data_IF_809814421294
#
_entry.id   IF_809814421294
#
_cell.length_a   1.000
_cell.length_b   1.000
_cell.length_c   1.000
_cell.angle_alpha   90.00
_cell.angle_beta   90.00
_cell.angle_gamma   90.00
#
_symmetry.space_group_name_H-M   'P 1'
#
loop_
_entity.id
_entity.type
_entity.pdbx_description
1 polymer ?
#
# COMPACT_ATOMS: atom_id res chain seq x y z
N UNK A 1 -14.68 2.03 -1.74
CA UNK A 1 -14.53 0.69 -1.14
C UNK A 1 -15.18 -0.26 -2.08
N UNK A 2 -14.40 -2.07 -2.02
CA UNK A 2 -14.85 -3.19 -3.11
C UNK A 2 -15.71 -3.26 -2.35
N UNK A 3 -16.46 -4.11 -3.16
CA UNK A 3 -17.43 -4.93 -2.77
C UNK A 3 -17.53 -6.33 -4.10
N UNK A 4 -17.08 -7.46 -3.43
CA UNK A 4 -17.57 -8.85 -3.57
C UNK A 4 -18.07 -10.09 -3.26
N UNK A 5 -18.45 -10.88 -3.99
CA UNK A 5 -19.54 -11.57 -3.12
C UNK A 5 -17.98 -13.32 -3.89
N UNK A 6 -18.19 -13.66 -2.46
CA UNK A 6 -17.07 -15.02 -2.93
C UNK A 6 -17.86 -16.01 -2.54
N UNK A 7 -18.08 -17.27 -3.94
CA UNK A 7 -18.71 -18.13 -3.83
C UNK A 7 -18.05 -19.41 -2.95
N UNK A 8 -19.50 -19.47 -1.78
CA UNK A 8 -19.02 -20.75 -0.38
C UNK A 8 -18.99 -19.52 0.67
N UNK A 9 -18.47 -18.59 0.32
CA UNK A 9 -17.90 -17.64 2.04
C UNK A 9 -19.13 -16.12 1.68
N UNK A 10 -19.82 -15.65 0.48
CA UNK A 10 -20.87 -14.41 0.92
C UNK A 10 -20.35 -13.60 0.20
N UNK A 11 -20.82 -11.62 0.77
CA UNK A 11 -20.41 -10.77 0.49
C UNK A 11 -19.82 -10.21 1.36
N UNK A 12 -18.69 -9.44 0.77
CA UNK A 12 -17.44 -8.81 1.15
C UNK A 12 -17.34 -6.99 0.85
N UNK A 13 -16.75 -6.50 1.72
CA UNK A 13 -16.81 -5.08 1.62
C UNK A 13 -15.61 -4.91 1.96
N UNK A 14 -14.52 -4.45 0.85
CA UNK A 14 -12.98 -3.92 1.23
C UNK A 14 -12.63 -2.73 1.57
N UNK A 15 -12.41 -2.55 2.48
CA UNK A 15 -11.94 -0.69 3.20
C UNK A 15 -10.75 -0.51 2.89
N UNK A 16 -9.45 -1.85 3.13
CA UNK A 16 -7.84 -1.31 3.42
C UNK A 16 -7.35 -2.12 2.59
N UNK A 17 -6.70 -1.41 1.96
CA UNK A 17 -5.43 -2.30 1.39
C UNK A 17 -4.03 -2.05 2.72
N UNK A 18 -3.30 -2.96 2.03
CA UNK A 18 -2.28 -3.29 3.57
C UNK A 18 -1.33 -3.99 2.66
N UNK A 19 0.42 -3.24 2.50
CA UNK A 19 1.26 -3.79 1.71
C UNK A 19 2.52 -3.51 2.51
N UNK A 20 3.23 -4.08 2.48
CA UNK A 20 4.67 -3.86 2.41
C UNK A 20 5.55 -3.41 1.63
N UNK A 21 6.47 -2.38 1.80
CA UNK A 21 6.89 -1.72 0.58
C UNK A 21 8.20 -2.18 -0.11
N UNK A 22 9.40 -2.32 1.14
CA UNK A 22 10.78 -3.01 -0.04
C UNK A 22 10.36 -4.60 0.30
N UNK A 23 10.41 -5.44 -1.03
CA UNK A 23 10.21 -6.52 -1.50
C UNK A 23 8.99 -6.73 -1.97
N UNK A 24 7.96 -6.19 -2.38
CA UNK A 24 7.16 -6.22 -2.91
C UNK A 24 6.65 -5.27 -3.98
N UNK A 25 6.89 -3.77 -3.29
CA UNK A 25 6.59 -2.29 -3.91
C UNK A 25 8.12 -1.77 -4.67
N UNK A 26 8.99 -1.84 -4.16
CA UNK A 26 10.14 -1.29 -3.86
C UNK A 26 11.24 -2.06 -3.56
N UNK A 27 12.04 -1.78 -4.81
CA UNK A 27 13.31 -2.07 -4.79
C UNK A 27 14.47 -1.49 -4.57
N UNK A 28 15.21 -1.63 -3.53
CA UNK A 28 16.39 -0.58 -2.80
C UNK A 28 15.54 0.54 -2.23
N UNK A 29 14.62 0.36 -1.95
CA UNK A 29 13.51 1.34 -1.08
C UNK A 29 12.87 2.06 -2.33
N UNK A 30 13.39 2.28 -3.52
CA UNK A 30 12.68 3.39 -5.01
C UNK A 30 11.02 2.09 -5.03
N UNK A 31 10.65 3.01 -5.56
CA UNK A 31 9.16 2.48 -5.88
C UNK A 31 9.72 2.15 -7.59
N UNK A 32 8.76 0.44 -7.33
CA UNK A 32 8.87 -0.10 -8.93
C UNK A 32 7.98 0.99 -9.66
N UNK A 33 8.24 0.78 -11.10
CA UNK A 33 7.59 1.32 -12.26
C UNK A 33 6.25 0.50 -12.23
N UNK A 34 5.00 2.09 -12.25
CA UNK A 34 3.86 1.90 -12.13
C UNK A 34 3.16 1.70 -10.90
N UNK A 35 3.93 1.87 -9.88
CA UNK A 35 3.63 1.20 -8.70
C UNK A 35 2.99 2.37 -7.89
N UNK A 36 3.38 4.07 -8.26
CA UNK A 36 2.80 5.39 -7.77
C UNK A 36 1.49 5.06 -8.46
N UNK A 37 1.32 5.29 -9.81
CA UNK A 37 0.16 5.55 -10.15
C UNK A 37 -0.93 4.22 -9.64
N UNK A 38 -0.28 2.82 -9.85
CA UNK A 38 -1.55 2.31 -9.12
C UNK A 38 -1.64 2.66 -7.54
N UNK A 39 -1.16 3.52 -6.59
CA UNK A 39 -1.50 3.83 -5.48
C UNK A 39 -2.61 4.95 -5.83
N UNK A 40 -2.30 5.72 -6.38
CA UNK A 40 -3.40 6.52 -6.79
C UNK A 40 -4.44 6.06 -7.32
N UNK A 41 -5.07 4.94 -8.36
CA UNK A 41 -5.83 4.86 -8.94
C UNK A 41 -6.54 3.86 -7.76
N UNK A 42 -5.93 3.12 -6.69
CA UNK A 42 -6.52 2.30 -5.84
C UNK A 42 -7.07 2.58 -4.95
N UNK A 43 -6.40 4.60 -3.98
CA UNK A 43 -6.84 5.21 -3.03
C UNK A 43 -7.76 5.57 -3.52
N UNK A 44 -8.78 5.73 -4.30
CA UNK A 44 -9.76 6.00 -5.17
C UNK A 44 -10.77 5.02 -4.59
N UNK A 45 -10.98 4.22 -3.86
CA UNK A 45 -11.15 2.89 -3.55
C UNK A 45 -10.88 2.01 -2.22
N UNK A 46 -9.81 2.30 -2.00
CA UNK A 46 -9.39 1.65 -0.69
C UNK A 46 -8.15 2.34 0.23
N UNK A 47 -8.71 2.70 1.76
CA UNK A 47 -7.57 3.19 2.72
C UNK A 47 -5.97 2.63 2.50
N UNK A 48 -4.88 2.98 1.75
CA UNK A 48 -3.93 2.45 1.49
C UNK A 48 -3.22 2.59 2.72
N UNK A 49 -2.50 1.63 2.64
CA UNK A 49 -1.28 1.57 4.27
C UNK A 49 -0.36 0.84 3.98
N UNK A 50 0.50 1.36 3.96
CA UNK A 50 2.21 0.93 3.66
C UNK A 50 2.91 1.02 4.55
N UNK A 51 2.92 -0.40 5.20
CA UNK A 51 3.98 -0.84 6.56
C UNK A 51 5.11 -1.20 5.96
N UNK A 52 6.47 -0.23 6.53
CA UNK A 52 7.91 -1.04 6.73
C UNK A 52 8.49 -0.89 7.95
N UNK A 53 9.78 -1.30 7.49
CA UNK A 53 10.55 -1.28 9.13
C UNK A 53 11.54 -0.83 8.61
N UNK A 54 11.70 0.01 7.67
CA UNK A 54 13.21 1.26 6.93
C UNK A 54 14.19 1.83 7.53
N UNK A 55 14.33 0.32 8.01
CA UNK A 55 15.30 0.02 9.17
C UNK A 55 17.10 1.18 8.51
N UNK A 56 16.84 1.43 7.36
CA UNK A 56 18.20 2.02 6.68
C UNK A 56 17.78 3.68 6.16
N UNK A 57 16.30 4.05 6.58
CA UNK A 57 15.88 5.01 6.19
C UNK A 57 15.81 5.18 4.15
N UNK A 58 16.00 3.86 3.85
CA UNK A 58 15.66 4.41 2.43
C UNK A 58 14.64 4.26 1.95
N UNK A 59 13.40 4.43 2.43
CA UNK A 59 11.97 4.34 1.67
C UNK A 59 11.64 5.62 0.85
N UNK A 60 11.76 5.54 0.01
CA UNK A 60 11.55 6.87 -1.06
C UNK A 60 10.28 6.33 -1.60
N UNK A 61 8.82 6.32 -0.17
CA UNK A 61 7.75 7.13 -0.88
C UNK A 61 7.53 8.27 0.46
N UNK A 62 7.39 8.85 -0.68
CA UNK A 62 6.81 10.86 -0.31
C UNK A 62 5.10 10.40 0.02
N UNK A 63 4.71 10.28 1.41
CA UNK A 63 3.53 10.35 1.64
C UNK A 63 2.80 11.81 1.46
N UNK A 64 3.35 12.65 1.58
CA UNK A 64 2.79 13.96 1.21
C UNK A 64 2.78 13.53 -0.06
N UNK A 65 3.29 13.31 -1.04
CA UNK A 65 3.02 12.80 -2.62
C UNK A 65 1.74 12.17 -3.06
N UNK A 66 1.65 10.92 -1.83
CA UNK A 66 0.60 9.73 -2.80
C UNK A 66 -0.19 9.53 -1.29
N UNK A 67 -1.43 9.69 -1.96
CA UNK A 67 -2.86 9.13 -1.19
C UNK A 67 -2.79 7.73 -0.32
N UNK A 68 -1.98 7.53 0.31
CA UNK A 68 -1.25 6.50 1.57
C UNK A 68 -1.09 6.91 2.81
N UNK A 69 -1.21 6.03 3.61
CA UNK A 69 -0.51 6.34 4.74
C UNK A 69 0.67 5.30 4.85
N UNK A 70 1.97 5.71 5.02
CA UNK A 70 2.99 4.95 5.32
C UNK A 70 3.28 4.55 7.02
N UNK A 71 3.52 3.55 7.79
CA UNK A 71 3.83 3.13 8.85
C UNK A 71 4.99 2.51 8.96
N UNK A 72 6.06 3.48 9.65
CA UNK A 72 7.42 2.76 9.99
C UNK A 72 7.65 2.45 10.97
N UNK A 73 7.73 0.78 11.21
CA UNK A 73 7.70 0.35 12.32
C UNK A 73 9.65 0.71 12.96
N UNK A 74 10.04 1.01 14.23
CA UNK A 74 11.10 1.13 14.84
C UNK A 74 11.42 -0.22 15.54
N UNK A 75 12.17 -1.48 15.66
CA UNK A 75 12.27 -2.19 16.95
C UNK A 75 13.33 -1.45 17.95
#
# INVERSE_FOLDING_TARGET
MIGIDIPGFGPFRLAHLVSDFTGTLACDGIPLEGVTEMIREISGHLAVHILTADTCGTARLEPEELPCTVHIWKS
#
